data_IF_436415580470
#
_entry.id   IF_436415580470
#
_cell.length_a   1.000
_cell.length_b   1.000
_cell.length_c   1.000
_cell.angle_alpha   90.00
_cell.angle_beta   90.00
_cell.angle_gamma   90.00
#
_symmetry.space_group_name_H-M   'P 1'
#
loop_
_entity.id
_entity.type
_entity.pdbx_description
1 polymer ?
#
# COMPACT_ATOMS: atom_id res chain seq x y z
N UNK A 1 -84.39 -25.04 30.72
CA UNK A 1 -82.84 -23.62 30.90
C UNK A 1 -81.45 -24.39 31.24
N UNK A 2 -81.09 -24.76 29.82
CA UNK A 2 -79.71 -24.86 29.83
C UNK A 2 -79.31 -23.78 29.46
N UNK A 3 -77.51 -23.64 30.19
CA UNK A 3 -76.96 -22.72 29.83
C UNK A 3 -75.64 -22.77 29.46
N UNK A 4 -75.95 -21.88 28.10
CA UNK A 4 -75.10 -22.05 26.50
C UNK A 4 -73.69 -21.53 27.48
N UNK A 5 -72.54 -22.01 27.58
CA UNK A 5 -71.27 -21.71 28.16
C UNK A 5 -70.89 -21.61 26.83
N UNK A 6 -70.98 -21.07 25.70
CA UNK A 6 -70.18 -20.03 24.65
C UNK A 6 -68.40 -19.75 25.18
N UNK A 7 -67.60 -20.82 25.14
CA UNK A 7 -66.44 -20.85 25.00
C UNK A 7 -65.90 -19.46 23.98
N UNK A 8 -65.34 -19.14 24.75
CA UNK A 8 -64.39 -17.71 23.65
C UNK A 8 -63.04 -18.17 23.25
N UNK A 9 -62.80 -18.41 21.69
CA UNK A 9 -61.64 -19.08 21.55
C UNK A 9 -60.75 -17.83 21.27
N UNK A 10 -59.83 -17.55 22.44
CA UNK A 10 -58.35 -16.72 22.09
C UNK A 10 -57.49 -16.97 20.87
N UNK A 11 -57.99 -16.54 19.81
CA UNK A 11 -57.52 -17.08 18.24
C UNK A 11 -55.51 -16.21 18.95
N UNK A 12 -54.61 -16.94 19.11
CA UNK A 12 -53.55 -16.51 19.08
C UNK A 12 -53.13 -15.45 17.49
N UNK A 13 -53.18 -14.26 17.57
CA UNK A 13 -52.61 -13.99 16.26
C UNK A 13 -50.96 -13.66 16.45
N UNK A 14 -50.47 -14.56 15.59
CA UNK A 14 -49.21 -14.01 15.02
C UNK A 14 -48.46 -12.90 15.72
N UNK A 15 -47.80 -12.83 15.99
CA UNK A 15 -47.09 -11.41 16.24
C UNK A 15 -45.84 -11.19 14.61
N UNK A 16 -46.54 -11.54 13.56
CA UNK A 16 -46.34 -10.31 12.33
C UNK A 16 -46.13 -9.20 12.59
N UNK A 17 -45.53 -8.42 13.27
CA UNK A 17 -45.09 -6.89 13.29
C UNK A 17 -43.82 -6.87 12.56
N UNK A 18 -43.34 -7.32 11.87
CA UNK A 18 -41.90 -6.89 10.63
C UNK A 18 -42.82 -5.93 9.96
N UNK A 19 -42.44 -4.66 10.55
CA UNK A 19 -42.85 -3.39 9.56
C UNK A 19 -41.96 -3.25 8.08
N UNK A 20 -42.19 -3.10 6.89
CA UNK A 20 -41.48 -2.68 6.14
C UNK A 20 -40.95 -1.75 6.06
N UNK A 21 -41.06 -0.69 6.96
CA UNK A 21 -40.02 0.64 7.28
C UNK A 21 -38.75 0.54 8.27
N UNK A 22 -39.12 -1.08 8.79
CA UNK A 22 -38.23 -1.80 9.93
C UNK A 22 -37.05 -2.00 9.19
N UNK A 23 -37.28 -2.51 7.87
CA UNK A 23 -36.39 -3.22 6.98
C UNK A 23 -35.05 -1.97 6.21
N UNK A 24 -35.97 -1.11 5.87
CA UNK A 24 -35.77 -0.15 4.99
C UNK A 24 -34.34 0.60 5.90
N UNK A 25 -35.08 1.41 7.51
CA UNK A 25 -34.52 1.66 8.33
C UNK A 25 -32.61 0.88 8.32
N UNK A 26 -32.85 -0.27 8.58
CA UNK A 26 -31.72 -1.48 8.71
C UNK A 26 -30.48 -1.01 7.39
N UNK A 27 -31.19 -1.32 6.21
CA UNK A 27 -30.45 -1.05 5.06
C UNK A 27 -30.01 0.36 4.85
N UNK A 28 -30.90 1.46 5.34
CA UNK A 28 -30.49 2.77 4.98
C UNK A 28 -28.95 3.02 6.14
N UNK A 29 -29.04 2.45 7.29
CA UNK A 29 -28.32 2.45 8.30
C UNK A 29 -26.74 2.02 8.08
N UNK A 30 -27.05 0.75 7.42
CA UNK A 30 -25.97 -0.01 6.90
C UNK A 30 -25.29 0.53 5.92
N UNK A 31 -25.98 1.30 4.89
CA UNK A 31 -25.28 2.12 3.70
C UNK A 31 -25.22 3.57 4.09
N UNK A 32 -25.15 4.15 4.88
CA UNK A 32 -24.71 5.49 5.61
C UNK A 32 -23.32 5.32 6.35
N UNK A 33 -23.26 3.53 6.86
CA UNK A 33 -22.10 3.12 7.61
C UNK A 33 -21.10 2.57 6.75
N UNK A 34 -20.90 2.18 5.41
CA UNK A 34 -20.04 1.85 4.96
C UNK A 34 -19.61 2.91 3.97
N UNK A 35 -20.35 4.11 3.73
CA UNK A 35 -20.48 5.32 3.39
C UNK A 35 -19.51 6.61 4.49
N UNK A 36 -19.60 6.20 5.27
CA UNK A 36 -18.51 6.93 6.16
C UNK A 36 -17.37 5.96 6.40
N UNK A 37 -17.33 4.57 7.06
CA UNK A 37 -16.56 3.90 6.66
C UNK A 37 -15.60 3.69 5.16
N UNK A 38 -15.22 3.68 4.32
CA UNK A 38 -15.09 4.06 3.09
C UNK A 38 -13.99 4.72 3.19
N UNK A 39 -13.99 5.46 3.84
CA UNK A 39 -12.33 6.26 3.34
C UNK A 39 -11.66 6.07 4.72
N UNK A 40 -10.60 4.96 4.57
CA UNK A 40 -9.89 4.84 5.12
C UNK A 40 -9.13 3.30 4.28
N UNK A 41 -9.01 3.84 2.83
CA UNK A 41 -7.96 3.20 2.21
C UNK A 41 -6.65 4.90 1.75
N UNK A 42 -5.64 4.58 2.88
CA UNK A 42 -4.45 5.76 2.55
C UNK A 42 -3.68 5.01 2.17
N UNK A 43 -3.82 4.63 0.29
CA UNK A 43 -2.99 4.86 -0.40
C UNK A 43 -1.54 5.45 -0.14
N UNK A 44 -0.71 4.90 0.92
CA UNK A 44 0.73 5.55 0.87
C UNK A 44 1.27 5.23 -0.52
N UNK A 45 0.57 6.30 -1.62
CA UNK A 45 0.61 6.46 -2.56
C UNK A 45 2.05 6.90 -3.02
N UNK A 46 3.35 6.02 -2.62
CA UNK A 46 4.76 5.97 -3.65
C UNK A 46 4.16 6.53 -5.07
N UNK A 47 4.16 7.31 -5.43
CA UNK A 47 3.97 7.03 -7.74
C UNK A 47 5.13 6.58 -7.54
N UNK A 48 5.09 5.30 -8.00
CA UNK A 48 6.85 4.60 -8.78
C UNK A 48 6.42 5.15 -9.98
N UNK A 49 7.09 6.39 -10.74
CA UNK A 49 6.77 6.23 -12.23
C UNK A 49 7.84 5.24 -12.34
N UNK A 50 7.09 3.70 -12.56
CA UNK A 50 8.33 3.06 -13.76
C UNK A 50 8.46 3.48 -14.91
N UNK A 51 9.49 4.44 -15.64
CA UNK A 51 9.35 4.24 -16.78
C UNK A 51 9.62 2.58 -17.57
N UNK A 52 8.85 2.46 -18.44
CA UNK A 52 9.11 0.82 -19.06
C UNK A 52 10.76 0.98 -19.14
N UNK A 53 11.04 -0.18 -18.44
CA UNK A 53 12.54 -0.61 -18.84
C UNK A 53 12.66 -1.47 -20.30
N UNK A 54 11.91 -0.49 -21.25
CA UNK A 54 12.79 -0.75 -22.79
C UNK A 54 14.37 -1.02 -22.58
N UNK A 55 14.93 -2.15 -22.39
CA UNK A 55 16.11 -2.72 -22.78
C UNK A 55 16.73 -1.93 -24.18
N UNK A 56 17.40 -0.33 -23.68
CA UNK A 56 18.12 0.35 -24.48
C UNK A 56 18.39 1.43 -23.09
N UNK A 57 19.80 1.30 -23.19
CA UNK A 57 21.05 2.35 -22.35
C UNK A 57 20.15 3.47 -22.05
N UNK A 58 19.71 3.66 -20.76
CA UNK A 58 19.76 5.19 -20.22
C UNK A 58 20.91 5.01 -19.58
N UNK A 59 21.18 6.48 -19.91
CA UNK A 59 22.68 7.04 -19.47
C UNK A 59 22.63 6.74 -18.21
N UNK A 60 23.76 6.12 -17.91
CA UNK A 60 24.49 5.61 -16.25
C UNK A 60 24.59 7.35 -15.66
N UNK A 61 24.70 8.22 -16.65
CA UNK A 61 24.77 9.66 -15.98
C UNK A 61 23.65 10.34 -14.93
N UNK A 62 22.36 9.89 -15.29
CA UNK A 62 21.18 10.67 -14.63
C UNK A 62 20.64 9.87 -13.71
N UNK A 63 20.96 8.79 -12.74
CA UNK A 63 20.58 8.37 -11.98
C UNK A 63 21.37 7.92 -11.28
N UNK A 64 21.26 7.60 -9.45
CA UNK A 64 22.44 6.69 -8.69
C UNK A 64 21.18 5.65 -8.70
N UNK A 65 22.06 4.58 -8.45
CA UNK A 65 21.35 2.87 -8.53
C UNK A 65 21.85 2.42 -7.66
N UNK A 66 20.56 2.49 -6.71
CA UNK A 66 20.92 1.70 -5.19
C UNK A 66 20.24 -0.33 -5.41
N UNK A 67 21.23 -1.00 -5.08
CA UNK A 67 20.72 -2.27 -5.02
C UNK A 67 20.67 -2.64 -3.49
N UNK A 68 19.70 -3.63 -3.24
CA UNK A 68 19.36 -4.43 -1.66
C UNK A 68 19.40 -5.87 -2.12
N UNK A 69 20.69 -6.60 -1.28
CA UNK A 69 20.90 -8.20 -1.62
C UNK A 69 19.60 -8.87 -0.45
N UNK A 70 19.70 -10.20 -1.18
CA UNK A 70 18.67 -10.89 -0.07
C UNK A 70 19.51 -10.67 1.73
N UNK A 71 20.96 -10.90 1.55
CA UNK A 71 21.34 -11.13 2.88
C UNK A 71 21.78 -9.45 3.27
N UNK A 72 21.08 -8.50 3.04
CA UNK A 72 21.05 -7.28 3.52
C UNK A 72 22.27 -6.20 2.98
N UNK A 73 22.55 -6.72 2.02
CA UNK A 73 24.36 -6.02 1.57
C UNK A 73 23.64 -4.63 0.70
N UNK A 74 24.44 -3.94 1.10
CA UNK A 74 23.62 -2.59 -0.41
C UNK A 74 24.73 -2.46 -0.98
N UNK A 75 24.04 -1.76 -2.38
CA UNK A 75 25.34 -1.63 -3.61
C UNK A 75 25.12 0.11 -3.97
N UNK A 76 25.71 0.60 -4.34
CA UNK A 76 25.43 2.15 -4.66
C UNK A 76 26.32 2.14 -5.90
N UNK A 77 25.52 2.68 -7.19
CA UNK A 77 26.21 2.40 -8.50
C UNK A 77 27.39 1.22 -9.03
N UNK A 78 27.00 -0.17 -8.23
CA UNK A 78 27.80 -1.50 -7.93
C UNK A 78 28.88 -1.02 -7.16
N UNK A 79 28.96 -0.31 -6.15
CA UNK A 79 29.91 -0.53 -4.98
C UNK A 79 28.92 -0.92 -3.91
N UNK A 80 29.95 -2.29 -3.22
CA UNK A 80 29.38 -2.36 -1.89
C UNK A 80 29.44 -1.98 -1.03
N UNK A 81 28.43 -1.04 -0.25
CA UNK A 81 28.69 0.11 0.72
C UNK A 81 27.60 -0.52 1.93
N UNK A 82 28.53 0.00 3.40
CA UNK A 82 27.93 -0.17 4.63
C UNK A 82 26.59 0.14 4.95
N UNK A 83 25.45 -0.06 5.81
CA UNK A 83 24.57 0.39 5.98
C UNK A 83 24.90 1.79 6.68
N UNK A 84 25.88 2.02 7.32
CA UNK A 84 26.10 3.12 8.30
C UNK A 84 26.75 4.30 7.45
N UNK A 85 27.11 4.02 5.81
CA UNK A 85 27.89 5.00 4.82
C UNK A 85 26.72 5.05 3.71
N UNK A 86 25.55 4.31 3.70
CA UNK A 86 24.75 4.47 2.75
C UNK A 86 24.34 5.85 2.18
N UNK A 87 24.06 6.66 3.40
CA UNK A 87 23.51 8.13 3.05
C UNK A 87 24.89 8.86 2.31
N UNK A 88 26.46 8.55 3.41
CA UNK A 88 26.93 9.27 2.59
C UNK A 88 27.63 9.27 1.39
N UNK A 89 27.53 7.73 0.91
CA UNK A 89 27.58 7.39 -0.82
C UNK A 89 26.18 7.62 -1.34
N UNK A 90 25.03 7.60 -1.25
CA UNK A 90 24.36 8.21 -2.12
C UNK A 90 24.88 10.25 -1.99
N UNK A 91 24.50 10.38 -1.19
CA UNK A 91 24.74 12.15 -1.08
C UNK A 91 26.36 12.35 -2.36
N UNK A 92 27.43 11.92 -1.74
CA UNK A 92 28.87 11.56 -2.51
C UNK A 92 28.05 11.26 -4.31
N UNK A 93 27.31 10.20 -4.65
CA UNK A 93 27.12 10.15 -6.05
C UNK A 93 26.55 11.10 -6.46
N UNK A 94 25.13 11.50 -5.99
CA UNK A 94 24.61 13.07 -6.22
C UNK A 94 25.08 14.14 -6.47
N UNK A 95 26.35 14.29 -5.85
CA UNK A 95 26.73 15.40 -6.18
C UNK A 95 27.73 15.37 -7.26
N UNK A 96 28.12 14.10 -7.43
CA UNK A 96 29.03 13.99 -8.58
C UNK A 96 28.24 13.73 -9.72
N UNK A 97 27.00 12.88 -10.13
CA UNK A 97 26.67 13.35 -11.01
C UNK A 97 25.09 14.14 -11.17
N UNK A 98 25.26 14.80 -10.48
CA UNK A 98 24.47 15.82 -10.07
C UNK A 98 22.65 15.00 -10.53
N UNK A 99 22.50 13.61 -10.28
CA UNK A 99 21.52 12.93 -10.50
C UNK A 99 20.33 14.07 -9.33
N UNK A 100 19.07 13.50 -9.83
CA UNK A 100 17.88 14.40 -9.34
C UNK A 100 17.05 13.02 -8.78
N UNK A 101 17.22 11.64 -9.29
CA UNK A 101 16.50 9.98 -9.53
C UNK A 101 17.60 8.75 -8.57
N UNK A 102 17.20 8.20 -7.79
CA UNK A 102 17.30 7.16 -7.41
C UNK A 102 16.49 5.91 -7.83
N UNK A 103 17.09 4.98 -8.63
CA UNK A 103 16.59 3.54 -8.57
C UNK A 103 17.21 2.61 -7.98
N UNK A 104 15.92 2.65 -6.82
CA UNK A 104 15.76 1.29 -6.25
C UNK A 104 15.46 0.09 -6.29
N UNK A 105 16.52 -1.02 -6.58
CA UNK A 105 16.22 -2.32 -7.13
C UNK A 105 16.27 -3.25 -5.32
N UNK A 106 15.84 -4.03 -5.31
CA UNK A 106 15.78 -4.84 -4.30
C UNK A 106 15.60 -6.08 -4.60
N UNK A 107 15.84 -6.94 -4.21
CA UNK A 107 15.93 -8.76 -3.88
C UNK A 107 14.35 -8.96 -3.80
N UNK A 108 13.46 -10.14 -4.13
CA UNK A 108 12.48 -10.27 -3.43
C UNK A 108 12.65 -10.51 -2.27
N UNK A 109 13.37 -11.30 -1.63
CA UNK A 109 13.57 -11.50 -0.18
C UNK A 109 14.98 -10.80 0.40
N UNK A 110 14.65 -9.69 0.09
CA UNK A 110 14.96 -8.29 1.14
C UNK A 110 14.34 -7.75 2.11
N UNK A 111 14.79 -7.48 3.02
CA UNK A 111 14.07 -6.68 4.00
C UNK A 111 13.64 -5.65 3.72
N UNK A 112 11.85 -5.48 4.06
CA UNK A 112 11.95 -4.39 3.95
C UNK A 112 12.18 -2.74 4.29
N UNK A 113 12.53 -3.31 5.64
CA UNK A 113 13.46 -2.47 6.63
C UNK A 113 14.33 -1.45 5.92
N UNK A 114 15.02 -2.38 5.23
CA UNK A 114 16.61 -1.95 4.53
C UNK A 114 16.16 -0.84 3.22
N UNK A 115 14.95 -1.24 2.21
CA UNK A 115 14.40 -0.51 1.26
C UNK A 115 13.86 1.01 1.65
N UNK A 116 12.79 0.91 2.92
CA UNK A 116 12.45 2.01 3.64
C UNK A 116 13.51 3.17 3.82
N UNK A 117 14.58 2.34 4.53
CA UNK A 117 16.07 3.48 5.20
C UNK A 117 16.54 4.05 3.51
N UNK A 118 16.53 3.13 2.79
CA UNK A 118 16.84 4.06 1.02
C UNK A 118 15.87 5.07 0.41
N UNK A 119 14.59 5.00 0.87
CA UNK A 119 13.40 5.62 0.86
C UNK A 119 13.47 6.86 1.65
N UNK A 120 13.92 6.60 2.78
CA UNK A 120 14.05 8.10 3.34
C UNK A 120 15.26 9.18 3.62
N UNK A 121 16.24 8.04 2.92
CA UNK A 121 17.58 8.76 2.78
C UNK A 121 17.45 9.96 1.44
N UNK A 122 16.99 9.19 0.20
CA UNK A 122 16.29 9.58 -0.85
C UNK A 122 15.54 10.94 -0.81
N UNK A 123 14.65 10.77 -0.02
CA UNK A 123 13.35 11.94 0.90
C UNK A 123 14.13 13.48 0.80
N UNK A 124 14.81 12.78 2.20
CA UNK A 124 16.18 14.09 2.68
C UNK A 124 16.85 14.31 2.16
N UNK A 125 17.20 13.94 0.83
CA UNK A 125 17.93 14.67 -0.31
C UNK A 125 17.20 15.02 -1.37
N UNK A 126 15.90 14.98 -0.96
CA UNK A 126 15.57 15.41 -2.34
C UNK A 126 15.15 15.08 -3.53
N UNK A 127 15.44 13.64 -3.52
CA UNK A 127 15.75 13.04 -4.64
C UNK A 127 14.33 12.37 -4.90
N UNK A 128 14.35 12.27 -6.32
CA UNK A 128 13.02 11.34 -7.04
C UNK A 128 13.26 9.45 -6.94
N UNK A 129 12.58 9.29 -6.34
CA UNK A 129 12.67 8.01 -6.09
C UNK A 129 11.94 6.55 -7.30
N UNK A 130 12.31 5.70 -7.62
CA UNK A 130 11.84 4.74 -8.90
C UNK A 130 12.06 3.68 -8.43
N UNK A 131 11.33 2.13 -8.02
CA UNK A 131 11.36 0.84 -7.24
C UNK A 131 11.68 0.50 -9.14
N UNK A 132 12.63 0.28 -9.06
CA UNK A 132 12.84 -1.03 -10.33
C UNK A 132 12.80 -2.62 -9.58
N UNK A 133 11.65 -3.53 -9.29
CA UNK A 133 11.12 -4.50 -9.42
C UNK A 133 11.88 -5.31 -10.76
N UNK A 134 12.49 -6.30 -10.34
CA UNK A 134 12.59 -6.99 -11.80
C UNK A 134 11.80 -8.18 -11.60
N UNK A 135 10.70 -7.70 -12.62
CA UNK A 135 9.70 -9.03 -12.85
C UNK A 135 10.39 -10.06 -12.97
N UNK A 136 10.78 -11.21 -11.97
CA UNK A 136 11.41 -12.70 -12.50
C UNK A 136 10.87 -12.57 -13.83
N UNK A 137 11.41 -12.94 -14.71
CA UNK A 137 11.32 -13.46 -16.26
C UNK A 137 11.47 -15.04 -16.26
N UNK A 138 10.38 -15.70 -16.15
CA UNK A 138 10.48 -17.27 -15.88
C UNK A 138 10.93 -17.67 -17.12
#
# INVERSE_FOLDING_TARGET
MARDFRRGDKRLTPLSLFSQSSLTDIVLLLLIFFLLTSSFVTNFGIKVNIPKAESGSTTQNEFISVAITKDGEFYVDGDLTARGSLALQIRSARNNKQSQTIILRADKDAKVDDAVRVMNIGKALNLKLVMATEQSSL
#
